data_IF_999948380141
#
_entry.id   IF_999948380141
#
_cell.length_a   1.000
_cell.length_b   1.000
_cell.length_c   1.000
_cell.angle_alpha   90.00
_cell.angle_beta   90.00
_cell.angle_gamma   90.00
#
_symmetry.space_group_name_H-M   'P 1'
#
loop_
_entity.id
_entity.type
_entity.pdbx_description
1 polymer ?
#
# COMPACT_ATOMS: atom_id res chain seq x y z
N UNK A 1 2.61 15.58 8.76
CA UNK A 1 2.92 14.77 7.86
C UNK A 1 3.56 15.29 6.83
N UNK A 2 4.71 15.02 6.08
CA UNK A 2 5.25 15.38 4.92
C UNK A 2 5.30 14.26 3.54
N UNK A 3 4.81 15.06 2.78
CA UNK A 3 4.79 14.21 1.33
C UNK A 3 6.14 14.82 0.01
N UNK A 4 6.43 13.23 -0.55
CA UNK A 4 7.35 14.04 -1.74
C UNK A 4 7.09 13.07 -3.09
N UNK A 5 7.58 13.36 -3.72
CA UNK A 5 7.60 12.19 -4.73
C UNK A 5 9.21 11.22 -5.12
N UNK A 6 9.55 10.10 -5.42
CA UNK A 6 10.43 9.94 -5.93
C UNK A 6 10.19 8.78 -7.18
N UNK A 7 11.69 8.64 -7.69
CA UNK A 7 11.83 7.96 -9.12
C UNK A 7 12.28 6.29 -8.63
N UNK A 8 12.76 6.07 -7.16
CA UNK A 8 13.12 4.94 -6.79
C UNK A 8 12.43 3.97 -7.48
N UNK A 9 13.55 2.54 -7.73
CA UNK A 9 12.97 1.19 -7.66
C UNK A 9 12.31 0.52 -6.38
N UNK A 10 11.50 -0.03 -6.86
CA UNK A 10 10.68 -0.99 -5.48
C UNK A 10 11.58 -0.99 -4.24
N UNK A 11 12.60 -1.97 -5.20
CA UNK A 11 13.13 -3.15 -4.46
C UNK A 11 14.19 -2.35 -3.46
N UNK A 12 14.80 -1.16 -4.24
CA UNK A 12 15.40 -0.73 -3.89
C UNK A 12 15.04 0.83 -2.57
N UNK A 13 14.20 0.92 -2.46
CA UNK A 13 13.45 2.15 -1.43
C UNK A 13 13.61 1.62 -0.05
N UNK A 14 14.50 2.32 0.63
CA UNK A 14 14.95 2.27 2.10
C UNK A 14 13.95 2.84 3.16
N UNK A 15 12.82 2.62 2.81
CA UNK A 15 11.94 2.90 3.95
C UNK A 15 11.53 1.85 5.51
N UNK A 16 11.16 2.23 6.16
CA UNK A 16 10.68 0.93 7.21
C UNK A 16 9.13 0.63 6.79
N UNK A 17 8.17 1.14 5.55
CA UNK A 17 7.07 0.48 5.41
C UNK A 17 7.01 0.45 3.93
N UNK A 18 6.91 -0.48 2.34
CA UNK A 18 6.31 0.10 1.57
C UNK A 18 4.69 -0.80 1.30
N UNK A 19 3.80 0.62 0.93
CA UNK A 19 2.64 0.03 0.96
C UNK A 19 2.28 -0.51 -1.04
N UNK A 20 1.99 -1.65 -0.72
CA UNK A 20 1.66 -2.22 -2.38
C UNK A 20 0.33 -3.11 -2.59
N UNK A 21 -0.19 -2.84 -3.75
CA UNK A 21 -0.94 -3.38 -4.10
C UNK A 21 -1.24 -5.17 -4.22
N UNK A 22 -2.14 -5.35 -4.07
CA UNK A 22 -2.75 -7.27 -4.25
C UNK A 22 -3.93 -7.00 -4.94
N UNK A 23 -4.66 -7.46 -6.47
CA UNK A 23 -5.46 -7.34 -6.59
C UNK A 23 -5.85 -9.06 -7.27
N UNK A 24 -7.29 -9.06 -7.19
CA UNK A 24 -7.50 -10.40 -7.34
C UNK A 24 -7.18 -10.82 -9.06
N UNK A 25 -7.07 -12.32 -8.90
CA UNK A 25 -6.66 -12.86 -10.14
C UNK A 25 -5.18 -13.30 -10.35
N UNK A 26 -4.59 -13.88 -11.73
CA UNK A 26 -3.42 -14.68 -11.62
C UNK A 26 -2.53 -13.92 -11.64
N UNK A 27 -2.20 -12.48 -12.12
CA UNK A 27 -1.15 -12.08 -11.96
C UNK A 27 -1.10 -10.22 -11.25
N UNK A 28 0.10 -10.34 -10.82
CA UNK A 28 0.35 -9.49 -9.76
C UNK A 28 0.63 -8.05 -10.44
N UNK A 29 0.33 -7.06 -9.99
CA UNK A 29 0.36 -5.43 -10.15
C UNK A 29 2.23 -5.76 -10.46
N UNK A 30 2.44 -5.38 -11.42
CA UNK A 30 4.07 -4.84 -11.92
C UNK A 30 4.89 -4.42 -10.43
N UNK A 31 4.66 -3.70 -9.77
CA UNK A 31 5.48 -3.37 -8.49
C UNK A 31 5.31 -4.32 -7.66
N UNK A 32 4.50 -5.24 -7.23
CA UNK A 32 4.50 -5.96 -6.28
C UNK A 32 4.99 -7.44 -7.49
N UNK A 33 5.02 -7.45 -8.53
CA UNK A 33 5.66 -8.91 -9.64
C UNK A 33 6.84 -8.67 -8.79
N UNK A 34 7.76 -6.98 -9.43
CA UNK A 34 8.92 -7.13 -8.79
C UNK A 34 9.11 -7.01 -7.33
N UNK A 35 8.77 -7.22 -6.61
CA UNK A 35 8.74 -7.49 -5.05
C UNK A 35 8.76 -8.87 -4.95
N UNK A 36 8.48 -9.63 -5.16
CA UNK A 36 7.97 -10.78 -5.16
C UNK A 36 8.94 -11.42 -6.06
N UNK A 37 9.45 -11.37 -7.71
CA UNK A 37 10.89 -12.12 -7.85
C UNK A 37 12.04 -11.55 -6.91
N UNK A 38 12.07 -10.39 -6.53
CA UNK A 38 13.54 -9.91 -5.82
C UNK A 38 13.32 -10.85 -4.71
N UNK A 39 12.02 -10.72 -3.33
CA UNK A 39 11.94 -11.69 -2.39
C UNK A 39 11.76 -13.75 -2.69
N UNK A 40 12.13 -14.00 -3.82
CA UNK A 40 12.12 -15.33 -4.49
C UNK A 40 10.08 -15.80 -4.00
N UNK A 41 9.08 -15.24 -4.25
CA UNK A 41 7.81 -15.69 -4.72
C UNK A 41 7.26 -15.76 -3.03
N UNK A 42 8.06 -15.02 -2.09
CA UNK A 42 7.17 -14.84 -1.06
C UNK A 42 5.49 -14.52 -0.82
N UNK A 43 5.40 -13.47 -2.12
CA UNK A 43 3.96 -12.51 -1.36
C UNK A 43 3.17 -13.52 -2.62
N UNK A 44 3.83 -14.39 -3.26
CA UNK A 44 2.93 -15.26 -4.33
C UNK A 44 2.64 -16.84 -3.37
N UNK A 45 3.94 -16.56 -2.25
CA UNK A 45 3.10 -17.95 -1.22
C UNK A 45 2.22 -17.92 -0.51
N UNK A 46 2.42 -16.17 0.21
CA UNK A 46 0.99 -15.58 1.39
C UNK A 46 -0.16 -15.92 0.54
N UNK A 47 -0.86 -15.31 -0.41
CA UNK A 47 -1.56 -15.19 -1.49
C UNK A 47 -2.27 -16.42 -1.48
N UNK A 48 -1.21 -17.42 -2.06
CA UNK A 48 -1.91 -18.98 -2.22
C UNK A 48 -1.65 -19.87 -0.87
N UNK A 49 -1.16 -19.16 0.03
CA UNK A 49 -1.82 -19.58 1.58
C UNK A 49 -3.03 -19.25 1.77
N UNK A 50 -3.47 -17.94 1.35
CA UNK A 50 -5.08 -17.22 2.00
C UNK A 50 -4.66 -16.63 2.79
N UNK A 51 -3.60 -16.64 3.16
CA UNK A 51 -3.06 -15.12 4.06
C UNK A 51 -3.86 -13.66 3.93
N UNK A 52 -4.06 -13.46 2.73
CA UNK A 52 -4.51 -11.97 2.67
C UNK A 52 -5.47 -12.37 1.39
N UNK A 53 -6.84 -11.80 2.04
CA UNK A 53 -7.77 -11.23 1.16
C UNK A 53 -7.53 -10.02 0.07
N UNK A 54 -7.66 -10.51 -1.28
CA UNK A 54 -7.67 -9.32 -2.54
C UNK A 54 -8.80 -8.60 -2.09
N UNK A 55 -9.93 -8.50 -1.62
CA UNK A 55 -10.80 -7.85 -1.25
C UNK A 55 -10.08 -6.04 -0.94
N UNK A 56 -11.45 -4.89 -1.23
CA UNK A 56 -11.01 -3.54 -0.85
C UNK A 56 -10.77 -3.59 0.79
N UNK A 57 -8.84 -2.66 0.86
CA UNK A 57 -9.07 -2.24 1.59
C UNK A 57 -8.43 -3.71 3.22
N UNK A 58 -8.33 -4.80 2.47
CA UNK A 58 -7.24 -6.14 3.40
C UNK A 58 -6.26 -5.59 3.49
N UNK A 59 -5.47 -6.01 4.49
CA UNK A 59 -4.09 -5.50 4.63
C UNK A 59 -3.23 -6.68 4.81
N UNK A 60 -1.98 -7.24 4.89
CA UNK A 60 -1.26 -8.31 5.51
C UNK A 60 0.42 -7.81 5.34
N UNK A 61 0.72 -7.75 6.53
CA UNK A 61 2.36 -7.08 6.60
C UNK A 61 3.11 -8.16 7.00
N UNK A 62 4.25 -8.28 5.58
CA UNK A 62 5.20 -9.01 5.96
C UNK A 62 6.45 -8.30 5.97
N UNK A 63 7.71 -9.01 6.98
CA UNK A 63 8.70 -8.27 7.67
C UNK A 63 9.36 -8.99 7.13
N UNK A 64 10.39 -8.50 6.88
CA UNK A 64 12.19 -8.80 6.39
C UNK A 64 11.84 -9.68 4.96
N UNK A 65 11.76 -8.89 4.15
CA UNK A 65 11.28 -10.05 2.78
C UNK A 65 12.85 -10.31 2.06
N UNK A 66 13.61 -11.25 1.43
CA UNK A 66 14.88 -11.28 1.40
C UNK A 66 14.81 -10.15 0.25
N UNK A 67 15.81 -9.79 -0.19
CA UNK A 67 16.20 -8.88 -1.12
C UNK A 67 15.71 -7.80 -1.49
N UNK A 68 14.48 -7.29 -0.54
CA UNK A 68 14.00 -5.84 -0.73
C UNK A 68 15.08 -5.48 0.69
N UNK A 69 14.89 -3.85 0.39
CA UNK A 69 15.69 -3.18 1.43
C UNK A 69 14.84 -2.22 2.36
N UNK A 70 13.52 -2.12 2.50
CA UNK A 70 12.51 -2.28 3.14
C UNK A 70 12.61 -3.15 4.20
N UNK A 71 12.49 -2.56 5.66
CA UNK A 71 12.05 -3.31 6.49
C UNK A 71 10.48 -4.08 6.72
N UNK A 72 9.60 -3.36 6.35
CA UNK A 72 8.16 -4.03 6.20
C UNK A 72 7.70 -3.52 4.48
N UNK A 73 6.79 -4.85 4.36
CA UNK A 73 6.29 -4.60 3.19
C UNK A 73 4.27 -4.64 3.53
N UNK A 74 3.92 -3.85 3.31
CA UNK A 74 2.33 -4.07 3.66
C UNK A 74 1.82 -4.17 2.14
N UNK A 75 1.36 -5.54 1.92
CA UNK A 75 0.23 -5.89 1.04
C UNK A 75 -1.12 -5.50 1.44
N UNK A 76 -1.67 -4.60 0.12
CA UNK A 76 -3.11 -4.43 0.35
C UNK A 76 -3.98 -4.73 -0.48
N UNK A 77 -5.20 -5.16 -0.17
CA UNK A 77 -6.49 -5.87 -1.07
C UNK A 77 -6.74 -4.56 -1.73
N UNK A 78 -6.88 -4.98 -3.34
CA UNK A 78 -7.32 -3.78 -3.91
C UNK A 78 -8.49 -4.56 -5.01
N UNK A 79 -9.20 -5.39 -4.77
CA UNK A 79 -10.16 -5.65 -5.84
C UNK A 79 -9.80 -6.70 -7.11
N UNK A 80 -10.60 -6.14 -8.02
CA UNK A 80 -10.25 -6.61 -9.43
C UNK A 80 -9.74 -5.45 -10.16
N UNK A 81 -8.85 -6.01 -10.96
CA UNK A 81 -7.84 -4.79 -11.69
C UNK A 81 -9.07 -4.35 -12.90
N UNK A 82 -8.66 -3.02 -12.81
CA UNK A 82 -9.21 -2.72 -13.76
C UNK A 82 -10.74 -1.95 -13.49
N UNK A 83 -11.18 -2.74 -12.56
CA UNK A 83 -12.64 -1.89 -12.16
C UNK A 83 -12.74 -1.59 -10.90
N UNK A 84 -11.63 -0.61 -10.63
CA UNK A 84 -11.85 0.24 -9.17
C UNK A 84 -12.31 1.81 -9.35
N UNK A 85 -13.18 1.85 -8.60
CA UNK A 85 -14.08 3.06 -8.02
C UNK A 85 -13.17 4.26 -7.44
N UNK A 86 -13.69 4.85 -7.57
CA UNK A 86 -12.74 6.37 -6.59
C UNK A 86 -13.34 6.26 -5.16
N UNK A 87 -14.63 5.48 -5.28
CA UNK A 87 -14.98 5.19 -3.68
C UNK A 87 -13.96 3.85 -2.73
N UNK A 88 -13.88 3.33 -3.80
CA UNK A 88 -12.93 2.16 -3.31
C UNK A 88 -11.85 2.50 -3.28
N UNK A 89 -10.69 3.14 -3.97
CA UNK A 89 -9.44 3.68 -3.97
C UNK A 89 -9.08 4.27 -2.67
N UNK A 90 -10.59 4.94 -2.25
CA UNK A 90 -10.41 6.05 -0.92
C UNK A 90 -10.29 5.09 0.42
N UNK A 91 -11.31 3.85 0.15
CA UNK A 91 -11.21 2.60 1.07
C UNK A 91 -9.65 2.43 0.82
N UNK A 92 -9.32 1.93 -0.18
CA UNK A 92 -7.85 1.18 0.19
C UNK A 92 -6.82 2.30 0.73
N UNK A 93 -6.98 3.45 0.63
CA UNK A 93 -5.65 4.20 1.01
C UNK A 93 -5.93 4.17 2.82
N UNK A 94 -7.35 4.29 3.13
CA UNK A 94 -7.77 4.71 4.12
C UNK A 94 -7.19 3.31 4.95
N UNK A 95 -6.98 2.07 4.47
CA UNK A 95 -6.92 0.93 5.25
C UNK A 95 -5.17 0.83 5.39
N UNK A 96 -4.96 1.56 4.25
CA UNK A 96 -3.02 1.38 4.20
C UNK A 96 -2.67 1.97 5.28
N UNK A 97 -3.15 3.70 5.15
CA UNK A 97 -2.96 4.42 6.25
C UNK A 97 -2.97 4.39 7.69
N UNK A 98 -4.29 3.58 8.10
CA UNK A 98 -4.30 3.65 9.30
C UNK A 98 -3.80 1.99 9.97
N UNK A 99 -3.15 0.86 8.95
CA UNK A 99 -1.91 -0.06 9.89
C UNK A 99 -0.74 0.47 9.27
N UNK A 100 0.13 1.63 8.25
CA UNK A 100 1.06 2.04 8.63
C UNK A 100 0.90 3.24 10.20
N UNK A 101 0.10 3.67 10.19
CA UNK A 101 -0.46 4.59 11.78
C UNK A 101 -0.13 3.43 13.16
N UNK A 102 -0.85 2.32 12.67
CA UNK A 102 -0.81 1.24 13.78
C UNK A 102 0.48 0.66 13.69
N UNK A 103 1.27 0.66 12.64
CA UNK A 103 2.98 0.57 13.20
C UNK A 103 3.78 1.19 13.97
N UNK A 104 3.29 2.29 13.47
CA UNK A 104 4.48 3.34 14.54
C UNK A 104 5.52 3.58 13.26
N UNK A 105 5.49 3.56 11.62
CA UNK A 105 6.58 3.75 10.74
C UNK A 105 6.78 4.92 11.09
N UNK A 106 7.71 5.54 10.88
CA UNK A 106 8.36 6.56 11.01
C UNK A 106 8.43 7.62 9.34
N UNK A 107 8.76 6.55 8.51
CA UNK A 107 8.65 6.44 6.97
C UNK A 107 7.97 5.48 5.77
N UNK A 108 7.19 6.17 5.08
CA UNK A 108 6.47 4.96 4.52
C UNK A 108 6.58 5.33 2.86
N UNK A 109 6.73 4.67 2.13
CA UNK A 109 6.12 4.93 0.84
C UNK A 109 5.01 4.11 -0.19
N UNK A 110 4.28 5.19 -0.48
CA UNK A 110 2.82 4.18 -1.44
C UNK A 110 3.06 3.99 -2.84
N UNK A 111 3.05 2.64 -2.92
CA UNK A 111 2.89 2.70 -4.39
C UNK A 111 1.60 1.69 -5.02
N UNK A 112 0.09 2.63 -4.18
CA UNK A 112 -1.28 1.95 -4.13
C UNK A 112 -1.59 3.07 -5.45
N UNK A 113 -0.68 4.38 -5.51
CA UNK A 113 -0.90 5.47 -6.88
C UNK A 113 -0.88 5.02 -7.85
N UNK A 114 -0.57 4.05 -8.35
CA UNK A 114 0.21 3.11 -9.73
C UNK A 114 -1.28 2.67 -9.87
N UNK A 115 -2.30 1.86 -9.22
CA UNK A 115 -3.48 1.65 -9.50
C UNK A 115 -4.49 2.43 -10.43
N UNK A 116 -5.10 2.10 -11.44
CA UNK A 116 -5.81 2.57 -12.72
C UNK A 116 -7.22 2.53 -11.61
N UNK A 117 -7.93 3.96 -11.76
CA UNK A 117 -9.03 4.11 -11.33
C UNK A 117 -9.55 4.54 -12.04
N UNK A 118 -10.96 4.09 -12.29
CA UNK A 118 -12.04 4.47 -13.50
C UNK A 118 -12.42 5.66 -13.48
N UNK A 119 -12.08 6.02 -14.43
CA UNK A 119 -12.88 7.76 -15.05
C UNK A 119 -11.61 8.63 -14.37
N UNK A 120 -10.65 8.71 -14.16
CA UNK A 120 -9.59 9.38 -13.25
C UNK A 120 -8.20 8.80 -13.56
N UNK A 121 -7.31 10.33 -13.69
CA UNK A 121 -5.98 10.19 -13.84
C UNK A 121 -4.80 9.82 -13.01
N UNK A 122 -3.92 9.80 -13.31
CA UNK A 122 -2.21 9.85 -12.04
C UNK A 122 -2.36 11.36 -10.91
N UNK A 123 -2.59 12.50 -11.82
CA UNK A 123 -2.86 13.42 -10.56
C UNK A 123 -3.49 13.06 -9.94
N UNK A 124 -5.22 12.96 -10.15
CA UNK A 124 -6.10 12.50 -8.66
C UNK A 124 -5.75 11.34 -8.13
N UNK A 125 -5.17 10.70 -8.82
CA UNK A 125 -4.82 9.64 -7.55
C UNK A 125 -3.56 9.85 -6.68
N UNK A 126 -2.79 10.91 -6.91
CA UNK A 126 -1.89 11.14 -6.22
C UNK A 126 -2.31 11.73 -4.86
N UNK A 127 -3.15 13.44 -5.82
CA UNK A 127 -4.30 14.19 -4.67
C UNK A 127 -4.96 13.51 -3.94
N UNK A 128 -5.47 11.95 -4.04
CA UNK A 128 -6.49 11.28 -3.48
C UNK A 128 -5.65 10.81 -2.27
N UNK A 129 -4.30 10.13 -2.36
CA UNK A 129 -3.43 9.76 -1.92
C UNK A 129 -3.11 10.38 -0.75
N UNK A 130 -2.31 11.53 -0.56
CA UNK A 130 -1.93 12.68 0.13
C UNK A 130 -3.58 13.55 0.92
N UNK A 131 -4.82 13.41 0.25
CA UNK A 131 -5.73 13.91 1.48
C UNK A 131 -5.73 12.78 1.86
N UNK A 132 -6.11 11.80 1.79
CA UNK A 132 -6.64 10.56 2.31
C UNK A 132 -5.71 9.85 3.65
N UNK A 133 -4.33 9.82 3.40
CA UNK A 133 -3.32 9.37 4.20
C UNK A 133 -3.14 10.40 5.05
N UNK A 134 -3.40 11.65 4.89
CA UNK A 134 -3.17 12.92 5.75
C UNK A 134 -4.17 12.77 7.14
N UNK A 135 -5.41 12.60 6.40
CA UNK A 135 -6.89 12.11 7.17
C UNK A 135 -6.59 11.02 7.67
N UNK A 136 -5.97 9.79 7.94
CA UNK A 136 -5.49 8.93 8.65
C UNK A 136 -4.62 8.99 9.70
N UNK A 137 -3.59 10.26 8.97
CA UNK A 137 -2.86 10.39 10.39
C UNK A 137 -3.49 11.74 11.54
N UNK A 138 -4.56 11.63 11.02
CA UNK A 138 -5.25 13.08 12.24
C UNK A 138 -5.86 12.31 13.43
N UNK A 139 -5.61 12.93 14.27
CA UNK A 139 -6.16 12.75 15.57
C UNK A 139 -6.10 13.97 16.32
N UNK A 140 -7.45 14.24 17.17
CA UNK A 140 -7.63 15.50 18.04
C UNK A 140 -7.85 14.80 19.14
N UNK A 141 -6.10 15.23 20.01
CA UNK A 141 -6.28 14.97 21.39
C UNK A 141 -6.11 16.44 22.26
N UNK A 142 -6.43 17.14 21.79
CA UNK A 142 -6.27 18.52 22.88
C UNK A 142 -7.08 18.46 23.80
N UNK A 143 -8.10 17.98 24.08
CA UNK A 143 -8.87 17.71 25.25
C UNK A 143 -8.96 16.34 25.81
N UNK A 144 -7.99 15.59 25.83
CA UNK A 144 -7.88 14.21 26.02
C UNK A 144 -6.54 14.52 27.32
N UNK A 145 -6.87 14.19 28.22
CA UNK A 145 -6.38 14.53 30.21
C UNK A 145 -4.92 13.16 30.17
N UNK A 146 -5.04 12.46 29.14
CA UNK A 146 -3.77 11.35 29.22
C UNK A 146 -3.47 10.61 27.93
#
# INVERSE_FOLDING_TARGET
MKFSLSTKSVTEDNTHCLMVPVVSGKRLPAVTAALDRASGGSISAAIKAGDISTSHGKTLLLRSLPGIASERVLLVGCGKPDNLEPSQFVTILQAAGQAVKSLGCTNATCWLTTLKVTKRDQQWNLAMAVQTLSRSAYSFNELKST
#
